data_IF_176649477448
#
_entry.id   IF_176649477448
#
_cell.length_a   1.000
_cell.length_b   1.000
_cell.length_c   1.000
_cell.angle_alpha   90.00
_cell.angle_beta   90.00
_cell.angle_gamma   90.00
#
_symmetry.space_group_name_H-M   'P 1'
#
loop_
_entity.id
_entity.type
_entity.pdbx_description
1 polymer ?
#
# COMPACT_ATOMS: atom_id res chain seq x y z
N UNK A 1 4.66 3.91 26.85
CA UNK A 1 4.58 3.52 25.38
C UNK A 1 2.64 4.17 24.92
N UNK A 2 3.22 4.57 24.17
CA UNK A 2 1.80 5.15 23.65
C UNK A 2 0.88 4.35 22.87
N UNK A 3 -0.51 4.54 23.25
CA UNK A 3 -1.60 3.94 22.81
C UNK A 3 -1.85 4.08 21.07
N UNK A 4 -1.99 5.58 21.13
CA UNK A 4 -1.98 6.07 19.91
C UNK A 4 -1.02 5.29 19.00
N UNK A 5 0.28 4.84 18.88
CA UNK A 5 1.18 4.40 18.01
C UNK A 5 0.58 3.28 17.78
N UNK A 6 0.29 2.27 18.45
CA UNK A 6 0.00 1.12 17.99
C UNK A 6 -0.81 1.28 17.36
N UNK A 7 -2.57 1.76 18.02
CA UNK A 7 -3.52 1.91 16.92
C UNK A 7 -3.19 1.79 15.68
N UNK A 8 -2.37 3.74 14.79
CA UNK A 8 -1.50 3.86 13.66
C UNK A 8 -0.74 2.55 13.17
N UNK A 9 -0.34 1.76 14.35
CA UNK A 9 0.37 0.68 13.49
C UNK A 9 -0.49 -0.74 12.96
N UNK A 10 -1.77 -0.43 13.52
CA UNK A 10 -2.68 -1.64 13.47
C UNK A 10 -3.31 -1.34 11.89
N UNK A 11 -3.75 -0.30 11.93
CA UNK A 11 -4.78 0.60 11.02
C UNK A 11 -3.68 0.59 9.47
N UNK A 12 -2.19 0.72 9.55
CA UNK A 12 -1.59 0.79 8.48
C UNK A 12 -0.88 -0.46 8.40
N UNK A 13 -0.45 -1.69 8.77
CA UNK A 13 -0.49 -2.35 8.01
C UNK A 13 -1.76 -3.44 8.14
N UNK A 14 -3.11 -3.12 8.40
CA UNK A 14 -4.30 -3.30 7.95
C UNK A 14 -4.52 -2.93 6.28
N UNK A 15 -4.35 -1.84 6.13
CA UNK A 15 -4.86 -0.98 5.01
C UNK A 15 -3.34 -1.49 3.70
N UNK A 16 -2.38 -2.02 4.19
CA UNK A 16 -1.20 -2.50 3.47
C UNK A 16 -1.46 -3.76 3.22
N UNK A 17 -2.23 -4.53 3.38
CA UNK A 17 -2.41 -5.88 3.57
C UNK A 17 -3.60 -5.96 2.51
N UNK A 18 -4.52 -5.28 2.69
CA UNK A 18 -6.26 -4.48 1.18
C UNK A 18 -5.03 -3.98 0.29
N UNK A 19 -3.95 -3.02 0.15
CA UNK A 19 -3.76 -2.79 -0.71
C UNK A 19 -3.02 -3.64 -1.41
N UNK A 20 -2.12 -4.83 -1.14
CA UNK A 20 -1.34 -5.57 -1.95
C UNK A 20 -2.43 -6.29 -2.26
N UNK A 21 -3.18 -7.16 -1.84
CA UNK A 21 -4.50 -7.70 -2.14
C UNK A 21 -5.00 -7.36 -3.57
N UNK A 22 -5.69 -6.01 -3.71
CA UNK A 22 -6.24 -5.50 -4.35
C UNK A 22 -5.32 -4.64 -5.38
N UNK A 23 -3.63 -4.65 -5.84
CA UNK A 23 -2.91 -3.98 -6.67
C UNK A 23 -2.92 -3.99 -7.26
N UNK A 24 -3.69 -4.74 -8.04
CA UNK A 24 -3.80 -4.84 -9.84
C UNK A 24 -5.08 -4.00 -10.10
N UNK A 25 -6.70 -3.92 -8.87
CA UNK A 25 -7.47 -2.93 -9.39
C UNK A 25 -7.53 -1.74 -9.27
N UNK A 26 -8.43 -0.86 -9.41
CA UNK A 26 -8.22 0.71 -8.89
C UNK A 26 -8.88 0.16 -7.58
N UNK A 27 -7.73 0.80 -6.75
CA UNK A 27 -8.12 1.75 -5.02
C UNK A 27 -8.66 2.57 -5.17
N UNK A 28 -9.63 3.37 -5.37
CA UNK A 28 -9.93 4.76 -4.66
C UNK A 28 -9.62 4.72 -3.12
N UNK A 29 -9.20 6.09 -2.73
CA UNK A 29 -8.95 6.24 -0.95
C UNK A 29 -9.85 6.06 -0.60
N UNK A 30 -10.97 6.18 -0.97
CA UNK A 30 -12.63 6.39 0.18
C UNK A 30 -13.03 4.85 0.23
N UNK A 31 -12.64 3.89 -0.78
CA UNK A 31 -13.25 2.45 -0.55
C UNK A 31 -11.93 1.87 0.51
N UNK A 32 -10.41 2.53 0.35
CA UNK A 32 -9.57 1.79 1.64
C UNK A 32 -9.82 2.38 2.68
N UNK A 33 -10.48 3.83 3.16
CA UNK A 33 -10.78 4.19 3.76
C UNK A 33 -12.20 3.47 4.83
N UNK A 34 -12.84 3.15 4.06
CA UNK A 34 -14.21 2.29 4.48
C UNK A 34 -13.60 0.99 4.93
N UNK A 35 -12.91 0.32 3.86
CA UNK A 35 -12.61 -0.92 4.52
C UNK A 35 -12.01 -1.01 6.08
N UNK A 36 -10.82 0.11 6.70
CA UNK A 36 -10.53 0.10 7.23
C UNK A 36 -10.96 0.68 8.72
N UNK A 37 -12.38 1.38 8.31
CA UNK A 37 -13.51 1.73 9.20
C UNK A 37 -12.45 3.12 9.48
N UNK A 38 -11.75 4.44 8.41
CA UNK A 38 -11.00 4.92 9.33
C UNK A 38 -11.45 6.20 8.28
N UNK A 39 -10.94 7.64 9.10
CA UNK A 39 -11.27 8.79 8.02
C UNK A 39 -9.57 8.66 7.26
N UNK A 40 -10.12 9.58 6.52
CA UNK A 40 -8.95 9.94 5.20
C UNK A 40 -7.46 10.41 5.47
N UNK A 41 -8.13 11.51 7.13
CA UNK A 41 -7.17 12.00 8.00
C UNK A 41 -6.12 10.78 9.16
N UNK A 42 -7.04 10.33 9.28
CA UNK A 42 -6.43 9.27 10.49
C UNK A 42 -5.58 8.25 9.47
N UNK A 43 -5.84 7.88 8.29
CA UNK A 43 -5.45 7.16 7.79
C UNK A 43 -4.46 7.29 7.02
N UNK A 44 -3.80 9.09 6.24
CA UNK A 44 -2.68 9.64 6.14
C UNK A 44 -1.62 9.90 7.33
N UNK A 45 -1.97 10.12 8.75
CA UNK A 45 -1.58 9.83 9.82
C UNK A 45 -0.96 8.30 10.03
N UNK A 46 -1.76 7.49 9.86
CA UNK A 46 -1.34 5.58 10.30
C UNK A 46 0.00 5.30 9.17
N UNK A 47 -0.35 5.92 8.13
CA UNK A 47 0.69 5.64 6.97
C UNK A 47 1.60 6.06 7.57
N UNK A 48 2.03 7.87 7.40
CA UNK A 48 3.14 8.75 7.50
C UNK A 48 3.97 8.10 8.69
N UNK A 49 2.92 7.80 9.90
CA UNK A 49 3.53 7.20 10.93
C UNK A 49 4.24 5.95 11.01
N UNK A 50 3.88 5.07 10.46
CA UNK A 50 4.33 3.82 9.95
C UNK A 50 5.02 3.36 9.16
N UNK A 51 5.01 3.74 7.72
CA UNK A 51 5.70 4.08 6.37
C UNK A 51 6.72 5.32 5.89
N UNK A 52 6.16 6.52 7.03
CA UNK A 52 6.71 7.60 6.22
C UNK A 52 6.41 7.92 4.98
N UNK A 53 5.46 7.60 4.35
CA UNK A 53 4.67 7.82 3.19
C UNK A 53 3.14 8.04 3.46
N UNK A 54 2.71 8.92 2.85
CA UNK A 54 1.50 8.41 2.26
C UNK A 54 0.82 7.92 1.78
N UNK A 55 -0.99 7.08 1.76
CA UNK A 55 -1.26 6.12 1.18
C UNK A 55 -1.05 6.00 -0.54
N UNK A 56 -1.16 7.28 -0.78
CA UNK A 56 -1.42 7.41 -2.47
C UNK A 56 -0.14 7.23 -3.23
N UNK A 57 1.17 7.42 -2.42
CA UNK A 57 2.94 7.14 -2.42
C UNK A 57 2.97 5.80 -2.24
N UNK A 58 2.47 5.11 -1.11
CA UNK A 58 2.81 3.68 -0.73
C UNK A 58 2.20 2.96 -1.78
N UNK A 59 1.13 3.27 -2.48
CA UNK A 59 0.16 2.44 -3.54
C UNK A 59 1.08 2.64 -4.99
N UNK A 60 1.21 3.82 -5.18
CA UNK A 60 2.36 4.27 -6.16
C UNK A 60 3.52 3.41 -6.15
N UNK A 61 4.30 3.26 -5.15
CA UNK A 61 5.41 2.66 -4.75
C UNK A 61 5.37 1.30 -5.39
N UNK A 62 4.30 0.76 -4.65
CA UNK A 62 4.14 -0.90 -4.78
C UNK A 62 3.68 -1.30 -6.43
N UNK A 63 2.79 -0.31 -6.99
CA UNK A 63 2.54 -0.63 -8.44
C UNK A 63 3.67 -0.41 -9.20
N UNK A 64 5.15 0.58 -9.33
CA UNK A 64 5.91 0.45 -9.89
C UNK A 64 6.79 -0.89 -9.46
N UNK A 65 6.92 -1.32 -8.23
CA UNK A 65 7.59 -2.79 -7.86
C UNK A 65 7.10 -3.47 -8.32
N UNK A 66 5.77 -3.87 -8.91
CA UNK A 66 5.17 -5.14 -9.71
C UNK A 66 5.65 -4.57 -10.99
N UNK A 67 5.16 -3.61 -11.64
CA UNK A 67 5.70 -3.45 -13.02
C UNK A 67 6.96 -3.72 -13.47
N UNK A 68 8.16 -3.11 -12.46
CA UNK A 68 9.15 -3.69 -12.60
C UNK A 68 9.28 -5.20 -12.77
N UNK A 69 8.72 -5.96 -11.99
CA UNK A 69 8.72 -7.46 -11.61
C UNK A 69 8.71 -8.08 -12.75
N UNK A 70 7.58 -7.59 -13.26
CA UNK A 70 6.49 -8.17 -14.94
C UNK A 70 7.66 -7.98 -15.71
N UNK A 71 8.58 -6.67 -15.83
CA UNK A 71 9.25 -6.37 -16.88
C UNK A 71 10.14 -6.95 -16.91
N UNK A 72 10.82 -7.31 -15.51
CA UNK A 72 11.87 -8.17 -15.52
C UNK A 72 11.52 -9.51 -15.72
N UNK A 73 10.65 -10.27 -15.48
CA UNK A 73 10.38 -11.62 -15.55
C UNK A 73 9.93 -11.99 -17.13
N UNK A 74 9.63 -10.59 -17.79
CA UNK A 74 9.24 -11.52 -19.49
C UNK A 74 10.89 -10.83 -20.21
N UNK A 75 11.87 -10.15 -19.47
CA UNK A 75 13.13 -10.22 -20.14
C UNK A 75 13.98 -11.21 -19.81
N UNK A 76 13.89 -12.12 -18.54
CA UNK A 76 14.52 -13.57 -18.72
C UNK A 76 14.20 -14.71 -19.16
N UNK A 77 13.01 -14.63 -19.67
CA UNK A 77 12.26 -15.47 -20.99
C UNK A 77 12.27 -15.39 -22.00
N UNK A 78 13.21 -14.51 -22.72
CA UNK A 78 13.53 -14.00 -24.28
C UNK A 78 14.85 -13.82 -24.08
N UNK A 79 15.48 -14.73 -23.37
CA UNK A 79 17.14 -14.47 -23.62
C UNK A 79 17.74 -15.72 -23.25
N UNK A 80 16.61 -16.82 -23.96
CA UNK A 80 17.51 -17.92 -24.31
C UNK A 80 16.87 -18.19 -25.66
N UNK A 81 18.51 -17.55 -27.01
CA UNK A 81 18.39 -17.78 -28.03
C UNK A 81 19.82 -17.86 -28.28
#
# INVERSE_FOLDING_TARGET
MDRSSSRHLRQAWAAEAFIRAHIREDIPIIRLCKEIGVSRRQLEYAFRTTFALSPLEFIRALRLNEARRLLTARGARGSSV
#
